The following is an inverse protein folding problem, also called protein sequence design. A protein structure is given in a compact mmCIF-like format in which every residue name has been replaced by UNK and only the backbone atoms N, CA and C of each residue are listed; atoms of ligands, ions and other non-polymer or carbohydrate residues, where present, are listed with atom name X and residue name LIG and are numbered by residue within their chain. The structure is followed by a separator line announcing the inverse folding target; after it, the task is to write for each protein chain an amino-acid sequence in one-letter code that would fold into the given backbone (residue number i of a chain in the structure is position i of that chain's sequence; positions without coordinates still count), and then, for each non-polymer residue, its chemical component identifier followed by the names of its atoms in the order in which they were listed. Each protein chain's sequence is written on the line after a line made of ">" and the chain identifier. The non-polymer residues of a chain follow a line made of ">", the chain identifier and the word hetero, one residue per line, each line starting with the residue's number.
data_IF_660803016805
#
_entry.id   IF_660803016805
#
_cell.length_a   1.000
_cell.length_b   1.000
_cell.length_c   1.000
_cell.angle_alpha   90.00
_cell.angle_beta   90.00
_cell.angle_gamma   90.00
#
_symmetry.space_group_name_H-M   'P 1'
#
loop_
_entity.id
_entity.type
_entity.pdbx_description
1 polymer ?
#
# COMPACT_ATOMS: atom_id res chain seq x y z
N UNK A 1 36.20 10.20 5.81
CA UNK A 1 34.74 9.36 5.18
C UNK A 1 33.66 10.50 5.25
N UNK A 2 33.40 10.37 3.44
CA UNK A 2 32.36 11.44 2.82
C UNK A 2 31.12 9.96 2.99
N UNK A 3 30.06 10.41 3.83
CA UNK A 3 28.91 9.66 4.35
C UNK A 3 28.24 9.71 2.88
N UNK A 4 28.17 9.01 2.04
CA UNK A 4 27.39 9.19 0.78
C UNK A 4 25.94 8.37 1.00
N UNK A 5 25.03 10.07 1.62
CA UNK A 5 23.62 9.71 1.93
C UNK A 5 22.79 9.97 0.19
N UNK A 6 22.86 8.43 0.08
CA UNK A 6 21.77 8.86 -1.43
C UNK A 6 20.55 8.45 -0.89
N UNK A 7 20.01 9.92 -0.67
CA UNK A 7 18.11 10.33 -1.14
C UNK A 7 17.42 9.79 -2.07
N UNK A 8 16.35 8.79 -1.71
CA UNK A 8 15.36 8.74 -2.67
C UNK A 8 13.92 8.52 -1.84
N UNK A 9 13.09 8.47 -2.69
CA UNK A 9 11.74 8.14 -2.71
C UNK A 9 11.33 6.70 -2.32
N UNK A 10 10.67 6.50 -1.57
CA UNK A 10 10.23 5.17 -1.48
C UNK A 10 9.46 4.58 -2.24
N UNK A 11 10.15 3.52 -2.51
CA UNK A 11 9.09 2.49 -3.70
C UNK A 11 7.09 2.35 -4.15
N UNK A 12 6.41 2.31 -4.74
CA UNK A 12 4.93 2.20 -4.06
C UNK A 12 5.04 0.95 -3.51
N UNK A 13 6.37 -0.67 -4.07
CA UNK A 13 5.92 -1.99 -3.08
C UNK A 13 6.36 -2.11 -1.60
N UNK A 14 7.47 -0.67 -1.39
CA UNK A 14 7.85 -0.07 -0.04
C UNK A 14 6.77 0.38 0.34
N UNK A 15 5.81 1.99 -0.01
CA UNK A 15 4.37 1.82 0.75
C UNK A 15 3.73 0.50 1.12
N UNK A 16 3.24 -0.16 0.40
CA UNK A 16 2.17 -1.15 0.37
C UNK A 16 2.55 -2.05 1.56
N UNK A 17 4.03 -2.18 1.45
CA UNK A 17 4.21 -3.34 3.10
C UNK A 17 4.28 -2.14 4.10
N UNK A 18 4.38 -0.76 3.97
CA UNK A 18 4.34 0.05 5.22
C UNK A 18 2.63 0.07 5.78
N UNK A 19 2.32 -0.35 4.61
CA UNK A 19 0.67 -0.19 5.44
C UNK A 19 -0.11 -1.70 5.92
N UNK A 20 0.81 -2.38 5.28
CA UNK A 20 0.85 -3.99 5.72
C UNK A 20 -0.14 -4.48 4.58
N UNK A 21 -0.01 -3.94 3.25
CA UNK A 21 0.19 -4.54 1.66
C UNK A 21 0.67 -5.22 1.40
N UNK A 22 0.48 -6.44 0.71
CA UNK A 22 1.55 -7.52 -0.01
C UNK A 22 2.05 -6.73 -1.56
N UNK A 23 3.27 -6.89 -1.36
CA UNK A 23 3.97 -6.59 -3.05
C UNK A 23 3.33 -6.36 -4.27
N UNK A 24 2.89 -5.47 -4.71
CA UNK A 24 2.35 -5.28 -6.12
C UNK A 24 0.81 -5.19 -6.22
N UNK A 25 0.34 -5.03 -4.40
CA UNK A 25 -1.23 -5.14 -4.13
C UNK A 25 -1.81 -3.77 -5.13
N UNK A 26 -1.20 -2.65 -5.18
CA UNK A 26 -1.78 -1.47 -6.05
C UNK A 26 -1.35 -1.67 -7.53
N UNK A 27 -0.36 -2.73 -8.26
CA UNK A 27 -1.03 -2.86 -9.16
C UNK A 27 -1.70 -3.60 -10.25
N UNK A 28 -2.41 -2.67 -10.31
CA UNK A 28 -3.83 -2.56 -11.17
C UNK A 28 -3.74 -2.42 -12.53
N UNK A 29 -4.60 -2.72 -13.38
CA UNK A 29 -4.56 -2.37 -15.18
C UNK A 29 -5.12 -0.95 -14.40
N UNK A 30 -4.18 0.30 -16.01
CA UNK A 30 -4.73 1.34 -15.91
C UNK A 30 -4.72 1.72 -17.24
N UNK A 31 -5.68 3.05 -17.61
CA UNK A 31 -6.00 3.31 -18.63
C UNK A 31 -5.46 2.48 -20.03
N UNK A 32 -6.10 1.10 -20.14
CA UNK A 32 -6.18 0.01 -21.00
C UNK A 32 -4.44 -0.57 -21.01
N UNK A 33 -4.01 -0.35 -19.96
CA UNK A 33 -2.20 -1.03 -19.96
C UNK A 33 -2.40 -1.98 -19.10
N UNK A 34 -1.57 -3.28 -19.02
CA UNK A 34 -1.63 -4.63 -18.66
C UNK A 34 -0.96 -4.07 -16.94
N UNK A 35 -1.50 -4.76 -15.90
CA UNK A 35 -0.77 -4.52 -14.85
C UNK A 35 0.99 -4.51 -14.41
N UNK A 36 1.34 -5.23 -15.77
CA UNK A 36 3.08 -5.09 -15.63
C UNK A 36 3.17 -3.68 -16.23
N UNK A 37 2.43 -2.69 -16.53
CA UNK A 37 2.71 -2.06 -17.25
C UNK A 37 2.14 -0.57 -16.17
N UNK A 38 1.77 -0.53 -15.09
CA UNK A 38 1.07 0.08 -14.55
C UNK A 38 2.08 1.15 -13.57
N UNK A 39 2.01 2.76 -14.22
CA UNK A 39 3.02 3.74 -13.88
C UNK A 39 2.72 3.55 -11.96
N UNK A 40 4.02 4.17 -11.61
CA UNK A 40 4.15 4.47 -10.24
C UNK A 40 3.46 5.47 -10.15
N UNK A 41 2.76 6.57 -10.31
CA UNK A 41 2.20 7.73 -9.71
C UNK A 41 0.63 6.96 -9.64
N UNK A 42 -0.16 6.14 -10.46
CA UNK A 42 -1.69 5.38 -10.03
C UNK A 42 -1.14 4.48 -8.48
N UNK A 43 -0.06 3.78 -8.13
CA UNK A 43 0.37 3.04 -7.75
C UNK A 43 0.29 4.02 -6.13
N UNK A 44 0.75 5.21 -5.73
CA UNK A 44 0.62 6.24 -4.40
C UNK A 44 -0.20 6.98 -4.60
N UNK A 45 -0.96 6.80 -5.87
CA UNK A 45 -2.52 7.55 -5.22
C UNK A 45 -3.47 6.24 -4.67
N UNK A 46 -3.25 5.18 -5.24
CA UNK A 46 -4.03 4.65 -4.09
C UNK A 46 -3.78 4.20 -3.04
N UNK A 47 -2.36 3.75 -2.84
CA UNK A 47 -1.62 3.53 -1.25
C UNK A 47 -1.85 4.94 -0.49
N UNK A 48 -1.78 6.27 -1.20
CA UNK A 48 -2.04 6.77 -0.44
C UNK A 48 -3.61 7.34 -0.05
N UNK A 49 -4.07 7.01 -0.39
CA UNK A 49 -5.72 6.75 -0.42
C UNK A 49 -6.23 5.81 0.24
N UNK A 50 -5.73 4.68 0.65
CA UNK A 50 -6.09 3.48 1.61
C UNK A 50 -5.65 3.64 2.88
N UNK A 51 -5.90 2.57 3.96
CA UNK A 51 -5.68 2.67 5.16
C UNK A 51 -4.71 1.86 5.43
N UNK A 52 -4.22 1.75 6.59
CA UNK A 52 -3.19 0.79 7.35
C UNK A 52 -4.20 -0.69 7.75
N UNK A 53 -4.23 -1.62 6.66
CA UNK A 53 -3.96 -2.97 7.22
C UNK A 53 -4.33 -3.29 8.33
N UNK A 54 -3.60 -3.49 9.24
CA UNK A 54 -3.32 -3.79 10.52
C UNK A 54 -4.24 -3.24 11.89
N UNK A 55 -4.68 -1.89 10.97
CA UNK A 55 -5.41 -1.10 12.26
C UNK A 55 -6.88 -1.31 11.84
N UNK A 56 -7.20 -1.24 10.25
CA UNK A 56 -8.69 -1.93 10.22
C UNK A 56 -8.77 -3.29 10.71
N UNK A 57 -8.22 -4.41 10.43
CA UNK A 57 -8.45 -5.52 10.40
C UNK A 57 -8.65 -5.25 12.25
N UNK A 58 -7.91 -4.70 12.56
CA UNK A 58 -8.39 -4.76 14.60
C UNK A 58 -9.56 -3.97 15.00
N UNK A 59 -9.88 -2.96 14.11
CA UNK A 59 -11.48 -2.57 14.59
C UNK A 59 -12.43 -3.17 13.99
N UNK A 60 -12.45 -4.07 12.38
CA UNK A 60 -13.27 -4.95 12.52
C UNK A 60 -13.29 -6.32 12.88
N UNK A 61 -12.21 -7.09 13.67
CA UNK A 61 -12.16 -7.98 14.75
C UNK A 61 -13.34 -7.17 15.95
N UNK A 62 -13.06 -6.11 16.30
CA UNK A 62 -13.86 -5.55 17.60
C UNK A 62 -15.53 -5.66 17.03
N UNK A 63 -15.91 -5.25 16.00
CA UNK A 63 -17.43 -4.71 15.14
C UNK A 63 -17.73 -6.06 15.27
N UNK A 64 -17.23 -7.23 14.51
CA UNK A 64 -17.30 -8.83 14.67
C UNK A 64 -17.83 -9.19 16.25
N UNK A 65 -17.20 -9.25 16.77
CA UNK A 65 -17.02 -9.72 18.46
C UNK A 65 -18.19 -8.95 18.91
N UNK A 66 -18.41 -7.48 18.95
CA UNK A 66 -19.83 -7.00 19.03
C UNK A 66 -20.94 -7.30 18.37
N UNK A 67 -21.39 -7.66 17.11
CA UNK A 67 -22.72 -8.28 16.17
C UNK A 67 -22.35 -9.64 17.04
N UNK A 68 -21.18 -10.09 17.18
CA UNK A 68 -21.69 -12.09 17.67
C UNK A 68 -22.22 -11.98 19.02
N UNK A 69 -22.35 -11.40 20.10
CA UNK A 69 -22.83 -11.33 20.92
C UNK A 69 -24.62 -11.07 20.76
#
# INVERSE_FOLDING_TARGET
>A
MSINQNIRKLTPSECEKLQGFPPGYTQIPYRNKKVKDCPDSPRYKAIGNSMAVPVIKWIGERMINYLNK
#
